data_IF_078670785269
#
_entry.id   IF_078670785269
#
_cell.length_a   1.000
_cell.length_b   1.000
_cell.length_c   1.000
_cell.angle_alpha   90.00
_cell.angle_beta   90.00
_cell.angle_gamma   90.00
#
_symmetry.space_group_name_H-M   'P 1'
#
loop_
_entity.id
_entity.type
_entity.pdbx_description
1 polymer ?
#
# COMPACT_ATOMS: atom_id res chain seq x y z
N UNK A 1 38.86 -51.58 0.11
CA UNK A 1 38.46 -50.26 0.73
C UNK A 1 37.48 -50.48 -0.25
N UNK A 2 35.85 -51.10 0.38
CA UNK A 2 34.95 -51.28 -0.03
C UNK A 2 33.93 -50.27 -0.18
N UNK A 3 33.58 -49.49 -1.28
CA UNK A 3 32.60 -48.62 -0.61
C UNK A 3 31.06 -48.85 -0.43
N UNK A 4 30.62 -48.20 0.33
CA UNK A 4 28.98 -48.78 0.81
C UNK A 4 28.33 -48.30 -0.35
N UNK A 5 27.36 -49.66 -0.93
CA UNK A 5 26.85 -49.73 -1.63
C UNK A 5 25.39 -49.08 -0.77
N UNK A 6 25.06 -47.80 -1.02
CA UNK A 6 23.41 -47.24 -0.31
C UNK A 6 22.42 -48.30 -0.46
N UNK A 7 21.74 -48.57 0.07
CA UNK A 7 20.47 -49.35 -0.16
C UNK A 7 19.65 -48.75 -0.84
N UNK A 8 20.11 -49.29 -2.19
CA UNK A 8 18.97 -48.64 -3.50
C UNK A 8 17.71 -49.23 -2.89
N UNK A 9 16.92 -47.91 -3.50
CA UNK A 9 15.03 -47.76 -3.43
C UNK A 9 15.10 -49.75 -4.20
N UNK A 10 14.26 -50.21 -3.46
CA UNK A 10 13.44 -51.16 -4.75
C UNK A 10 12.98 -50.89 -5.84
N UNK A 11 13.16 -51.02 -7.23
CA UNK A 11 12.60 -50.36 -7.93
C UNK A 11 11.10 -50.56 -7.82
N UNK A 12 10.49 -51.46 -7.41
CA UNK A 12 9.28 -51.69 -7.19
C UNK A 12 8.38 -50.83 -6.68
N UNK A 13 9.47 -49.97 -5.12
CA UNK A 13 8.85 -48.68 -4.30
C UNK A 13 8.69 -47.57 -5.52
N UNK A 14 9.83 -47.29 -6.00
CA UNK A 14 9.86 -46.04 -7.03
C UNK A 14 8.87 -46.18 -8.33
N UNK A 15 8.52 -47.57 -8.88
CA UNK A 15 7.63 -47.52 -9.86
C UNK A 15 6.02 -47.07 -9.16
N UNK A 16 5.81 -48.36 -7.73
CA UNK A 16 4.79 -47.74 -7.19
C UNK A 16 4.34 -45.82 -6.86
N UNK A 17 5.76 -44.84 -6.41
CA UNK A 17 5.48 -43.70 -6.48
C UNK A 17 5.16 -43.28 -8.09
N UNK A 18 5.79 -43.43 -8.95
CA UNK A 18 5.46 -42.92 -10.31
C UNK A 18 4.12 -43.24 -10.49
N UNK A 19 3.72 -44.35 -10.18
CA UNK A 19 2.04 -44.92 -10.64
C UNK A 19 1.32 -44.35 -9.64
N UNK A 20 1.12 -43.67 -8.62
CA UNK A 20 0.45 -42.94 -7.62
C UNK A 20 0.61 -41.64 -8.26
N UNK A 21 1.99 -40.97 -8.53
CA UNK A 21 1.91 -39.56 -9.00
C UNK A 21 0.90 -39.71 -10.70
N UNK A 22 0.93 -40.66 -11.39
CA UNK A 22 -0.38 -40.22 -12.46
C UNK A 22 -1.50 -40.32 -12.42
N UNK A 23 -1.70 -41.10 -11.32
CA UNK A 23 -3.11 -41.14 -10.31
C UNK A 23 -3.39 -39.84 -10.01
N UNK A 24 -3.11 -39.39 -8.96
CA UNK A 24 -2.88 -37.82 -8.64
C UNK A 24 -3.11 -36.81 -9.51
N UNK A 25 -2.31 -36.80 -10.65
CA UNK A 25 -2.27 -35.92 -11.91
C UNK A 25 -3.43 -36.20 -12.89
N UNK A 26 -3.99 -37.57 -13.03
CA UNK A 26 -4.98 -37.56 -13.90
C UNK A 26 -6.54 -37.08 -12.97
N UNK A 27 -6.81 -37.07 -12.04
CA UNK A 27 -7.78 -36.98 -11.10
C UNK A 27 -8.41 -38.39 -10.54
N UNK A 28 -7.45 -39.48 -10.18
CA UNK A 28 -7.92 -41.01 -10.27
C UNK A 28 -7.23 -41.49 -9.07
N UNK A 29 -7.41 -40.74 -7.81
CA UNK A 29 -6.89 -41.26 -6.47
C UNK A 29 -7.53 -42.73 -5.86
N UNK A 30 -7.13 -43.86 -5.41
CA UNK A 30 -7.42 -44.50 -5.16
C UNK A 30 -7.50 -44.95 -3.18
N UNK A 31 -6.37 -44.43 -2.91
CA UNK A 31 -6.26 -44.21 -1.60
C UNK A 31 -6.63 -42.82 -0.28
N UNK A 32 -6.48 -41.61 -1.35
CA UNK A 32 -6.21 -40.35 -0.91
C UNK A 32 -7.61 -39.59 -1.41
N UNK A 33 -7.34 -38.02 -0.57
CA UNK A 33 -8.33 -37.09 -1.35
C UNK A 33 -8.20 -36.57 -2.50
N UNK A 34 -7.15 -37.11 -3.50
CA UNK A 34 -6.92 -37.02 -4.74
C UNK A 34 -5.98 -35.15 -4.65
N UNK A 35 -5.54 -34.23 -3.42
CA UNK A 35 -5.02 -33.62 -3.24
C UNK A 35 -3.69 -33.96 -3.89
N UNK A 36 -2.95 -32.64 -4.61
CA UNK A 36 -1.45 -32.92 -4.76
C UNK A 36 -0.23 -32.63 -3.87
N UNK A 37 -0.45 -33.47 -2.79
CA UNK A 37 -0.01 -33.38 -1.84
C UNK A 37 1.22 -34.11 -1.39
N UNK A 38 2.79 -34.00 -1.23
CA UNK A 38 3.81 -35.15 -1.14
C UNK A 38 3.03 -36.02 -0.07
N UNK A 39 2.41 -35.49 1.51
CA UNK A 39 1.68 -36.59 2.00
C UNK A 39 0.66 -37.76 1.37
N UNK A 40 -0.26 -37.09 0.52
CA UNK A 40 -1.10 -38.10 -0.24
C UNK A 40 -0.50 -38.85 -1.57
N UNK A 41 1.12 -38.50 -2.21
CA UNK A 41 1.80 -39.39 -2.83
C UNK A 41 2.23 -40.26 -2.08
N UNK A 42 3.03 -40.65 -0.78
CA UNK A 42 3.40 -41.62 -0.67
C UNK A 42 2.11 -42.76 0.21
N UNK A 43 1.43 -41.61 0.29
CA UNK A 43 -0.12 -42.95 0.98
C UNK A 43 -0.85 -43.35 0.20
N UNK A 44 -0.67 -42.51 -1.42
CA UNK A 44 -1.28 -42.97 -2.56
C UNK A 44 -0.41 -44.38 -3.11
N UNK A 45 0.79 -44.41 -2.65
CA UNK A 45 1.73 -45.10 -3.03
C UNK A 45 1.40 -46.64 -2.25
N UNK A 46 1.17 -46.26 -0.73
CA UNK A 46 1.63 -47.34 -0.09
C UNK A 46 3.05 -47.43 0.60
N UNK A 47 3.47 -46.71 0.32
CA UNK A 47 4.78 -46.83 1.27
C UNK A 47 5.39 -45.52 1.94
N UNK A 48 6.18 -45.93 2.84
CA UNK A 48 6.71 -45.04 4.06
C UNK A 48 6.95 -43.91 3.54
N UNK A 49 6.57 -42.72 4.62
CA UNK A 49 7.60 -41.23 4.19
C UNK A 49 8.69 -41.37 3.74
N UNK A 50 9.59 -42.09 4.70
CA UNK A 50 11.23 -42.36 4.10
C UNK A 50 11.60 -42.92 3.17
N UNK A 51 11.25 -43.61 2.47
CA UNK A 51 11.04 -44.56 1.54
C UNK A 51 10.67 -43.53 0.00
N UNK A 52 9.91 -42.72 0.38
CA UNK A 52 9.24 -41.76 -0.83
C UNK A 52 10.90 -40.59 -0.64
N UNK A 53 11.31 -40.21 0.49
CA UNK A 53 12.09 -39.17 0.54
C UNK A 53 13.51 -39.88 0.09
N UNK A 54 13.72 -40.97 0.34
CA UNK A 54 14.86 -41.74 -0.65
C UNK A 54 15.18 -41.48 -2.38
N UNK A 55 13.95 -41.39 -2.40
CA UNK A 55 13.26 -41.49 -4.17
C UNK A 55 13.40 -39.43 -4.48
N UNK A 56 14.79 -39.27 -4.72
CA UNK A 56 15.02 -37.78 -5.11
C UNK A 56 14.39 -37.11 -6.21
N UNK A 57 14.81 -38.39 -7.76
CA UNK A 57 14.10 -38.62 -8.68
C UNK A 57 12.73 -37.91 -8.80
N UNK A 58 11.97 -38.80 -8.40
CA UNK A 58 10.56 -39.09 -8.09
C UNK A 58 9.65 -37.39 -7.55
N UNK A 59 10.63 -37.32 -6.33
CA UNK A 59 10.80 -35.74 -5.48
C UNK A 59 10.52 -34.78 -6.78
N UNK A 60 11.77 -34.80 -7.32
CA UNK A 60 12.23 -33.60 -8.32
C UNK A 60 10.55 -33.57 -9.58
N UNK A 61 10.19 -34.57 -10.17
CA UNK A 61 9.66 -35.10 -11.22
C UNK A 61 8.48 -34.37 -10.87
N UNK A 62 7.61 -34.75 -9.26
CA UNK A 62 6.80 -34.31 -8.83
C UNK A 62 6.65 -33.12 -8.47
N UNK A 63 7.62 -32.04 -8.05
CA UNK A 63 8.03 -30.94 -7.50
C UNK A 63 7.66 -29.88 -9.08
N UNK A 64 8.30 -30.73 -10.32
CA UNK A 64 7.92 -29.74 -11.67
C UNK A 64 6.84 -30.31 -12.13
N UNK A 65 6.21 -30.97 -11.93
CA UNK A 65 4.66 -31.32 -12.62
C UNK A 65 3.77 -30.23 -11.47
N UNK A 66 3.49 -30.20 -10.00
CA UNK A 66 3.11 -29.33 -9.43
C UNK A 66 3.24 -28.03 -9.64
N UNK A 67 5.00 -27.71 -9.92
CA UNK A 67 4.61 -26.04 -10.02
C UNK A 67 4.22 -25.86 -11.31
N UNK A 68 4.02 -26.63 -12.71
CA UNK A 68 3.65 -26.68 -13.67
C UNK A 68 2.17 -26.82 -13.79
N UNK A 69 1.70 -27.11 -13.15
CA UNK A 69 0.08 -27.14 -12.66
C UNK A 69 -0.88 -26.43 -13.31
N UNK A 70 -1.78 -25.95 -13.83
CA UNK A 70 -2.73 -25.13 -14.15
C UNK A 70 -2.99 -24.61 -12.52
N UNK A 71 -3.58 -25.15 -11.59
CA UNK A 71 -4.00 -24.83 -10.58
C UNK A 71 -2.95 -23.83 -9.61
N UNK A 72 -1.64 -24.22 -9.39
CA UNK A 72 -0.32 -23.12 -9.18
C UNK A 72 -0.27 -22.16 -10.04
N UNK A 73 -0.01 -22.59 -11.35
CA UNK A 73 -0.02 -21.20 -12.43
C UNK A 73 -1.66 -19.87 -11.93
N UNK A 74 -2.56 -20.23 -11.45
CA UNK A 74 -4.16 -19.66 -11.12
C UNK A 74 -3.41 -19.07 -9.93
N UNK A 75 -3.09 -19.62 -8.64
CA UNK A 75 -2.65 -19.41 -7.85
C UNK A 75 -1.44 -18.06 -7.27
N UNK A 76 -0.58 -18.29 -8.45
CA UNK A 76 0.29 -17.38 -9.15
C UNK A 76 0.08 -16.17 -9.34
N UNK A 77 -1.16 -16.56 -10.32
CA UNK A 77 -1.52 -15.26 -11.18
C UNK A 77 -2.40 -14.26 -9.83
N UNK A 78 -3.38 -15.16 -9.23
CA UNK A 78 -4.20 -14.45 -7.65
C UNK A 78 -3.10 -14.09 -6.80
N UNK A 79 -2.26 -14.42 -6.52
CA UNK A 79 -1.07 -13.79 -5.56
C UNK A 79 -0.37 -12.22 -6.48
N UNK A 80 -0.26 -12.73 -7.35
CA UNK A 80 -0.03 -11.29 -8.08
C UNK A 80 -0.95 -10.17 -7.93
N UNK A 81 -1.92 -10.70 -8.27
CA UNK A 81 -3.27 -9.49 -8.35
C UNK A 81 -3.62 -8.77 -7.06
N UNK A 82 -3.69 -9.76 -5.63
CA UNK A 82 -3.51 -9.25 -4.27
C UNK A 82 -2.36 -8.13 -3.84
N UNK A 83 -1.26 -8.70 -4.54
CA UNK A 83 -0.25 -8.02 -4.45
C UNK A 83 -0.16 -6.33 -5.20
N UNK A 84 -0.82 -6.64 -6.38
CA UNK A 84 -1.14 -5.30 -7.22
C UNK A 84 -2.29 -3.99 -6.42
N UNK A 85 -3.61 -5.13 -6.26
CA UNK A 85 -4.10 -4.63 -5.28
C UNK A 85 -4.05 -3.78 -4.02
N UNK A 86 -3.51 -4.48 -2.96
CA UNK A 86 -3.03 -3.65 -1.93
C UNK A 86 -2.22 -2.86 -2.31
N UNK A 87 -0.75 -2.96 -3.00
CA UNK A 87 -0.14 -1.61 -3.89
C UNK A 87 -1.20 -0.50 -3.70
N UNK A 88 -2.08 -0.91 -5.00
CA UNK A 88 -3.16 0.28 -5.46
C UNK A 88 -3.74 0.85 -4.09
N UNK A 89 -4.41 0.10 -3.11
CA UNK A 89 -4.97 0.50 -1.71
C UNK A 89 -4.08 1.26 -1.23
N UNK A 90 -2.92 1.18 -0.37
CA UNK A 90 -1.62 1.73 -0.04
C UNK A 90 -1.35 3.31 -0.93
N UNK A 91 -1.46 3.20 -1.99
CA UNK A 91 -0.94 4.57 -3.04
C UNK A 91 -2.24 5.37 -2.81
N UNK A 92 -3.62 5.08 -2.94
CA UNK A 92 -4.97 5.84 -2.88
C UNK A 92 -5.08 6.06 -1.12
N UNK A 93 -4.51 5.65 -0.04
CA UNK A 93 -4.36 6.03 1.28
C UNK A 93 -3.73 7.02 1.20
N UNK A 94 -2.58 7.27 0.76
CA UNK A 94 -1.35 8.09 0.57
C UNK A 94 -1.65 9.23 0.12
N UNK A 95 -2.29 9.05 -1.05
CA UNK A 95 -2.83 10.31 -1.82
C UNK A 95 -4.14 10.94 -1.28
N UNK A 96 -4.58 10.09 -0.68
CA UNK A 96 -6.14 10.61 0.21
C UNK A 96 -5.46 11.53 1.65
N UNK A 97 -4.58 11.00 1.98
CA UNK A 97 -3.63 11.35 3.24
C UNK A 97 -3.42 12.84 2.99
N UNK A 98 -2.52 13.10 1.69
CA UNK A 98 -1.94 14.21 1.20
C UNK A 98 -2.77 15.16 0.84
N UNK A 99 -3.68 14.93 0.22
CA UNK A 99 -4.97 15.74 -0.33
C UNK A 99 -5.89 16.60 1.01
N UNK A 100 -6.08 15.75 2.25
CA UNK A 100 -6.67 15.99 3.20
C UNK A 100 -5.59 16.68 4.01
N UNK A 101 -4.15 16.53 4.39
CA UNK A 101 -3.02 17.75 4.46
C UNK A 101 -3.35 18.76 4.06
N UNK A 102 -3.52 18.55 2.39
CA UNK A 102 -3.66 20.30 1.54
C UNK A 102 -4.80 21.17 2.51
N UNK A 103 -5.91 20.14 2.12
CA UNK A 103 -7.14 21.01 2.73
C UNK A 103 -6.66 21.75 3.76
N UNK A 104 -6.41 20.89 4.87
CA UNK A 104 -6.41 21.40 6.34
C UNK A 104 -5.54 22.78 6.31
N UNK A 105 -4.27 22.39 5.58
CA UNK A 105 -3.19 23.73 4.99
C UNK A 105 -4.22 25.05 4.75
N UNK A 106 -4.70 24.67 3.59
CA UNK A 106 -5.63 25.59 3.01
C UNK A 106 -6.69 26.04 4.06
N UNK A 107 -7.33 25.31 4.91
CA UNK A 107 -8.24 26.16 6.00
C UNK A 107 -7.53 27.01 6.47
N UNK A 108 -6.25 26.51 7.03
CA UNK A 108 -5.50 27.11 7.72
C UNK A 108 -5.03 28.65 7.46
N UNK A 109 -4.46 29.04 6.73
CA UNK A 109 -4.21 29.94 5.90
C UNK A 109 -5.38 30.89 5.95
N UNK A 110 -6.57 30.48 5.39
CA UNK A 110 -7.95 31.16 5.17
C UNK A 110 -9.09 31.51 6.31
N UNK A 111 -8.28 30.95 7.55
CA UNK A 111 -8.61 31.25 8.96
C UNK A 111 -7.75 32.77 8.98
N UNK A 112 -6.51 32.46 9.08
CA UNK A 112 -5.83 33.44 9.16
C UNK A 112 -5.90 35.14 8.33
N UNK A 113 -5.91 34.68 7.17
CA UNK A 113 -6.58 35.80 6.22
C UNK A 113 -7.58 36.41 6.85
N UNK A 114 -8.54 36.00 7.23
CA UNK A 114 -9.64 36.79 7.73
C UNK A 114 -9.77 37.15 8.86
N UNK A 115 -9.12 36.27 9.70
CA UNK A 115 -8.17 37.40 11.13
C UNK A 115 -8.09 38.58 10.97
N UNK A 116 -7.08 38.84 9.83
CA UNK A 116 -6.08 39.91 9.25
C UNK A 116 -6.52 40.85 8.69
N UNK A 117 -7.91 40.08 7.91
CA UNK A 117 -8.96 41.03 7.32
C UNK A 117 -9.85 41.71 8.02
N UNK A 118 -10.54 41.18 9.09
CA UNK A 118 -11.16 41.51 9.84
C UNK A 118 -10.41 42.47 10.56
N UNK A 119 -9.26 42.47 11.38
CA UNK A 119 -8.19 43.87 11.55
C UNK A 119 -8.13 44.95 10.67
N UNK A 120 -7.73 44.82 10.04
CA UNK A 120 -7.61 45.78 8.94
C UNK A 120 -8.93 46.49 8.61
N UNK A 121 -9.94 45.96 8.76
CA UNK A 121 -11.74 46.47 8.17
C UNK A 121 -11.32 47.28 9.35
N UNK A 122 -11.54 46.83 10.86
CA UNK A 122 -11.65 47.71 12.40
C UNK A 122 -10.77 48.61 12.16
N UNK A 123 -9.34 48.67 11.84
CA UNK A 123 -8.41 49.78 11.79
C UNK A 123 -8.79 51.14 11.12
N UNK A 124 -9.73 50.42 9.58
CA UNK A 124 -9.96 51.55 8.89
C UNK A 124 -10.97 52.20 9.06
N UNK A 125 -12.27 51.55 9.91
CA UNK A 125 -13.30 51.92 10.47
C UNK A 125 -13.31 53.33 11.80
N UNK A 126 -12.08 52.91 12.33
CA UNK A 126 -11.68 53.80 13.32
C UNK A 126 -10.85 55.12 13.32
N UNK A 127 -10.17 54.82 11.81
CA UNK A 127 -9.49 55.97 11.11
C UNK A 127 -10.32 56.91 10.88
N UNK A 128 -11.56 56.55 9.82
CA UNK A 128 -12.84 57.18 9.32
C UNK A 128 -13.15 57.64 10.17
N UNK A 129 -13.41 57.72 11.34
CA UNK A 129 -14.58 57.88 12.74
C UNK A 129 -13.35 59.29 13.06
N UNK A 130 -12.29 59.13 12.95
CA UNK A 130 -11.33 60.69 13.23
C UNK A 130 -12.14 61.46 13.09
N UNK A 131 -12.87 62.32 13.52
CA UNK A 131 -13.24 63.80 13.08
C UNK A 131 -12.19 64.55 13.27
N UNK A 132 -11.31 65.06 12.36
CA UNK A 132 -10.83 66.07 12.63
C UNK A 132 -10.96 67.78 12.48
N UNK A 133 -11.51 68.64 13.79
CA UNK A 133 -12.02 69.98 13.36
C UNK A 133 -11.53 70.49 12.45
N UNK A 134 -11.69 71.32 11.55
CA UNK A 134 -11.17 71.87 10.74
C UNK A 134 -11.38 73.42 11.69
N UNK A 135 -10.63 73.86 12.17
CA UNK A 135 -10.70 75.51 12.82
C UNK A 135 -10.93 76.52 11.33
N UNK A 136 -12.20 76.60 11.71
CA UNK A 136 -12.28 78.27 10.88
C UNK A 136 -12.56 79.12 11.75
N UNK A 137 -11.23 79.99 11.96
CA UNK A 137 -10.74 81.11 12.51
C UNK A 137 -9.56 81.11 12.32
N UNK A 138 -8.65 81.98 11.70
CA UNK A 138 -8.63 83.65 11.86
C UNK A 138 -8.41 84.24 10.44
N UNK A 139 -9.08 84.53 9.56
CA UNK A 139 -8.55 85.20 8.14
C UNK A 139 -8.87 86.56 8.20
N UNK A 140 -8.56 87.17 9.46
CA UNK A 140 -8.50 89.04 9.53
C UNK A 140 -7.25 89.46 9.49
N UNK A 141 -6.42 89.53 8.61
CA UNK A 141 -6.92 90.65 7.45
C UNK A 141 -5.78 91.73 8.43
N UNK A 142 -4.81 91.87 8.52
CA UNK A 142 -3.75 93.82 8.09
C UNK A 142 -5.36 94.82 7.66
N UNK A 143 -5.10 96.22 8.29
CA UNK A 143 -4.23 97.27 7.63
C UNK A 143 -4.94 98.34 8.51
N UNK A 144 -4.16 99.01 8.84
CA UNK A 144 -3.77 100.41 9.38
C UNK A 144 -5.14 101.40 9.66
N UNK A 145 -4.26 102.25 10.42
CA UNK A 145 -4.20 103.39 10.68
C UNK A 145 -3.95 104.31 12.24
N UNK A 146 -2.87 105.04 12.37
CA UNK A 146 -2.43 106.02 11.76
C UNK A 146 -1.81 106.95 13.20
N UNK A 147 -1.01 107.87 12.67
CA UNK A 147 -0.36 108.84 13.23
C UNK A 147 -0.24 109.23 15.03
N UNK A 148 1.42 109.52 14.88
CA UNK A 148 2.43 110.16 15.67
C UNK A 148 2.11 111.41 15.92
N UNK A 149 2.32 111.76 17.28
CA UNK A 149 2.87 113.63 17.55
C UNK A 149 3.50 113.60 18.68
N UNK A 150 4.29 114.04 18.18
CA UNK A 150 5.51 114.76 19.40
C UNK A 150 5.39 114.38 21.18
#
# INVERSE_FOLDING_TARGET
>A
MTAPTRPGLSATAEKALREAMERLFTGRPIRTDGKLTKQNLWREAGVSRATMNRATAVLVDWDNHVSHSAASKHDRAQAAEIARLRRQVRDNRNERQRLQDEVDAAATVIVALLAENTALREQLAKRSAVVVPLDRGHAVRDDHRLHAHD
#
